data_IF_560853607161
#
_entry.id   IF_560853607161
#
_cell.length_a   1.000
_cell.length_b   1.000
_cell.length_c   1.000
_cell.angle_alpha   90.00
_cell.angle_beta   90.00
_cell.angle_gamma   90.00
#
_symmetry.space_group_name_H-M   'P 1'
#
loop_
_entity.id
_entity.type
_entity.pdbx_description
1 polymer ?
#
# COMPACT_ATOMS: atom_id res chain seq x y z
N UNK A 1 -14.49 -16.03 -1.33
CA UNK A 1 -14.65 -16.53 -3.04
C UNK A 1 -14.00 -16.08 -3.51
N UNK A 2 -13.02 -17.21 -3.64
CA UNK A 2 -11.78 -17.05 -4.72
C UNK A 2 -12.23 -17.25 -6.45
N UNK A 3 -12.61 -15.89 -6.95
CA UNK A 3 -12.94 -16.33 -8.50
C UNK A 3 -11.68 -17.03 -9.41
N UNK A 4 -11.08 -17.63 -8.79
CA UNK A 4 -10.08 -18.50 -9.49
C UNK A 4 -10.90 -19.82 -9.87
N UNK A 5 -11.81 -19.87 -9.82
CA UNK A 5 -12.77 -21.29 -10.32
C UNK A 5 -13.70 -21.19 -11.31
N UNK A 6 -13.78 -19.94 -11.31
CA UNK A 6 -14.91 -19.30 -12.37
C UNK A 6 -14.33 -19.51 -13.80
N UNK A 7 -14.30 -20.52 -14.73
CA UNK A 7 -14.38 -21.23 -15.88
C UNK A 7 -15.03 -19.95 -16.83
N UNK A 8 -14.24 -18.72 -17.84
CA UNK A 8 -13.06 -19.51 -18.85
C UNK A 8 -12.08 -18.52 -18.35
N UNK A 9 -11.70 -17.90 -17.13
CA UNK A 9 -10.65 -16.77 -16.76
C UNK A 9 -9.50 -17.32 -16.25
N UNK A 10 -9.92 -18.55 -15.63
CA UNK A 10 -8.83 -19.69 -15.06
C UNK A 10 -7.54 -20.22 -16.44
N UNK A 11 -8.02 -20.16 -17.19
CA UNK A 11 -7.71 -21.04 -18.39
C UNK A 11 -6.44 -20.35 -19.11
N UNK A 12 -7.15 -18.37 -19.51
CA UNK A 12 -6.39 -17.89 -19.65
C UNK A 12 -5.15 -17.29 -19.12
N UNK A 13 -5.36 -17.38 -17.34
CA UNK A 13 -4.19 -16.62 -17.02
C UNK A 13 -3.30 -18.17 -16.82
N UNK A 14 -3.29 -19.44 -17.19
CA UNK A 14 -2.44 -20.21 -16.82
C UNK A 14 -2.01 -20.27 -18.47
N UNK A 15 -1.50 -19.66 -19.07
CA UNK A 15 -0.71 -18.99 -20.44
C UNK A 15 0.40 -17.83 -19.38
N UNK A 16 1.81 -18.48 -20.13
CA UNK A 16 2.76 -17.08 -19.72
C UNK A 16 2.56 -16.14 -20.44
N UNK A 17 2.14 -15.92 -21.58
CA UNK A 17 1.45 -15.08 -22.17
C UNK A 17 0.61 -14.02 -21.80
N UNK A 18 0.06 -13.98 -21.00
CA UNK A 18 -1.50 -13.63 -20.45
C UNK A 18 -1.16 -11.87 -19.33
N UNK A 19 0.07 -12.78 -18.83
CA UNK A 19 0.55 -12.09 -17.80
C UNK A 19 1.38 -10.76 -18.66
N UNK A 20 2.40 -11.01 -19.80
CA UNK A 20 2.56 -10.11 -20.57
C UNK A 20 1.48 -8.71 -21.35
N UNK A 21 0.86 -9.30 -21.65
CA UNK A 21 -0.49 -9.20 -22.06
C UNK A 21 -1.16 -7.82 -21.40
N UNK A 22 -1.11 -8.19 -20.09
CA UNK A 22 -1.63 -7.54 -19.14
C UNK A 22 -1.17 -6.87 -19.12
N UNK A 23 0.14 -6.47 -18.36
CA UNK A 23 1.03 -5.86 -18.64
C UNK A 23 1.70 -4.59 -19.58
N UNK A 24 1.98 -4.81 -21.17
CA UNK A 24 1.93 -3.81 -21.89
C UNK A 24 0.26 -3.45 -22.47
N UNK A 25 -0.92 -4.38 -22.69
CA UNK A 25 -2.25 -3.42 -22.49
C UNK A 25 -2.72 -2.75 -21.34
N UNK A 26 -2.49 -3.10 -20.04
CA UNK A 26 -2.53 -2.19 -19.09
C UNK A 26 -1.81 -0.62 -19.68
N UNK A 27 -0.27 -0.80 -20.03
CA UNK A 27 0.74 0.32 -20.04
C UNK A 27 -0.02 0.98 -21.49
N UNK A 28 -0.37 0.33 -22.22
CA UNK A 28 -1.30 1.26 -23.42
C UNK A 28 -2.66 2.01 -23.22
N UNK A 29 -3.12 1.68 -21.95
CA UNK A 29 -4.38 1.78 -21.63
C UNK A 29 -4.05 3.14 -20.86
N UNK A 30 -2.95 2.73 -20.18
CA UNK A 30 -2.60 4.75 -19.06
C UNK A 30 -1.85 5.47 -20.24
N UNK A 31 -1.42 5.37 -21.65
CA UNK A 31 -0.78 6.34 -22.06
C UNK A 31 -1.86 6.90 -23.12
N UNK A 32 -2.99 6.23 -23.47
CA UNK A 32 -3.90 6.10 -24.39
C UNK A 32 -5.27 6.42 -24.26
N UNK A 33 -5.91 6.94 -22.77
CA UNK A 33 -7.25 6.97 -22.08
C UNK A 33 -6.78 8.95 -21.81
N UNK A 34 -5.48 9.36 -20.93
CA UNK A 34 -5.78 10.41 -20.81
C UNK A 34 -5.91 11.20 -22.07
N UNK A 35 -5.16 10.61 -23.76
CA UNK A 35 -5.30 11.32 -24.51
C UNK A 35 -6.51 11.13 -25.51
N UNK A 36 -7.80 10.66 -25.20
CA UNK A 36 -8.77 10.06 -25.63
C UNK A 36 -9.40 10.78 -24.90
N UNK A 37 -9.52 10.80 -23.58
CA UNK A 37 -10.39 11.73 -22.73
C UNK A 37 -10.25 13.17 -22.75
N UNK A 38 -9.38 13.84 -23.00
CA UNK A 38 -8.99 15.36 -23.53
C UNK A 38 -9.25 15.69 -24.82
N UNK A 39 -9.49 15.14 -25.84
CA UNK A 39 -9.75 14.99 -27.24
C UNK A 39 -11.07 14.64 -27.11
N UNK A 40 -12.29 16.04 -27.48
CA UNK A 40 -13.45 16.00 -28.03
C UNK A 40 -13.93 14.68 -28.49
N UNK A 41 -13.73 14.83 -29.77
CA UNK A 41 -13.95 13.87 -30.91
C UNK A 41 -14.33 12.12 -30.26
N UNK A 42 -12.69 12.24 -29.24
CA UNK A 42 -12.61 10.61 -29.09
C UNK A 42 -12.84 10.35 -27.57
N UNK A 43 -13.01 11.38 -27.12
CA UNK A 43 -13.89 11.02 -25.24
C UNK A 43 -14.71 10.34 -25.48
N UNK A 44 -15.40 9.76 -26.16
CA UNK A 44 -16.72 8.90 -25.81
C UNK A 44 -15.55 7.23 -25.87
N UNK A 45 -14.90 7.50 -26.71
CA UNK A 45 -13.71 5.98 -26.95
C UNK A 45 -12.99 5.70 -25.91
N UNK A 46 -12.47 7.01 -25.26
CA UNK A 46 -11.97 6.87 -24.05
C UNK A 46 -12.90 6.61 -22.33
N UNK A 47 -13.78 6.97 -22.36
CA UNK A 47 -14.43 6.39 -21.25
C UNK A 47 -15.21 5.02 -21.92
N UNK A 48 -15.46 4.56 -22.90
CA UNK A 48 -15.81 3.15 -22.99
C UNK A 48 -14.37 2.64 -22.29
N UNK A 49 -13.15 2.96 -23.08
CA UNK A 49 -11.89 1.82 -22.64
C UNK A 49 -11.70 2.37 -21.49
N UNK A 50 -12.06 3.03 -20.53
CA UNK A 50 -11.44 3.60 -19.27
C UNK A 50 -12.45 2.36 -18.45
N UNK A 51 -13.77 2.72 -19.02
CA UNK A 51 -14.85 1.89 -18.26
C UNK A 51 -14.45 0.47 -17.93
N UNK A 52 -14.39 -0.29 -19.30
CA UNK A 52 -14.01 -1.26 -19.77
C UNK A 52 -12.69 -1.64 -19.19
N UNK A 53 -11.82 -1.20 -18.77
CA UNK A 53 -10.56 -1.28 -18.00
C UNK A 53 -10.86 -1.21 -16.58
N UNK A 54 -11.67 -0.19 -15.75
CA UNK A 54 -11.79 -0.71 -14.61
C UNK A 54 -12.94 -1.84 -13.83
N UNK A 55 -13.63 -2.25 -14.82
CA UNK A 55 -14.72 -3.35 -14.49
C UNK A 55 -13.81 -4.67 -14.78
N UNK A 56 -13.03 -4.68 -15.76
CA UNK A 56 -11.90 -5.62 -16.11
C UNK A 56 -11.04 -5.66 -14.72
N UNK A 57 -10.32 -4.69 -13.98
CA UNK A 57 -9.84 -4.60 -12.83
C UNK A 57 -10.51 -4.96 -11.69
N UNK A 58 -12.06 -4.46 -11.68
CA UNK A 58 -12.88 -5.05 -10.53
C UNK A 58 -13.16 -6.44 -10.56
N UNK A 59 -13.05 -7.30 -11.92
CA UNK A 59 -13.19 -8.96 -12.21
C UNK A 59 -11.90 -9.38 -11.63
N UNK A 60 -10.83 -9.39 -12.26
CA UNK A 60 -9.67 -9.90 -11.77
C UNK A 60 -9.41 -9.91 -10.66
N UNK A 61 -9.17 -7.95 -10.25
CA UNK A 61 -8.50 -7.87 -9.18
C UNK A 61 -9.71 -7.13 -7.61
N UNK A 62 -9.38 -8.07 -6.34
CA UNK A 62 -10.05 -7.40 -5.08
C UNK A 62 -9.55 -6.12 -4.68
N UNK A 63 -9.69 -5.45 -5.36
CA UNK A 63 -9.30 -4.06 -5.29
C UNK A 63 -10.44 -3.27 -4.49
N UNK A 64 -11.66 -3.39 -3.76
CA UNK A 64 -12.51 -2.70 -3.16
C UNK A 64 -12.91 -1.64 -4.15
N UNK A 65 -13.40 -0.29 -3.29
CA UNK A 65 -13.94 0.35 -3.83
C UNK A 65 -13.12 1.24 -5.24
N UNK A 66 -12.10 0.75 -5.30
CA UNK A 66 -11.12 1.84 -6.36
C UNK A 66 -11.65 1.94 -7.58
N UNK A 67 -12.18 0.57 -8.32
CA UNK A 67 -12.52 0.78 -9.95
C UNK A 67 -13.81 1.70 -9.75
N UNK A 68 -14.80 1.92 -9.19
CA UNK A 68 -16.37 2.29 -9.16
C UNK A 68 -15.43 3.72 -8.62
N UNK A 69 -14.67 4.08 -7.98
CA UNK A 69 -14.03 5.67 -7.65
C UNK A 69 -13.88 6.32 -8.86
N UNK A 70 -12.97 5.32 -9.64
CA UNK A 70 -12.25 5.75 -11.10
C UNK A 70 -13.38 5.83 -11.72
N UNK A 71 -14.73 4.83 -11.84
CA UNK A 71 -15.94 5.40 -12.94
C UNK A 71 -16.49 6.36 -12.66
N UNK A 72 -16.44 6.96 -11.35
CA UNK A 72 -17.05 8.49 -10.74
C UNK A 72 -16.16 9.12 -11.60
N UNK A 73 -14.77 9.02 -11.01
CA UNK A 73 -13.75 9.96 -11.06
C UNK A 73 -13.51 10.69 -12.73
N UNK A 74 -13.95 9.61 -13.74
CA UNK A 74 -13.94 9.98 -15.09
C UNK A 74 -14.72 10.94 -15.48
N UNK A 75 -15.58 11.17 -14.82
CA UNK A 75 -16.58 12.50 -15.05
C UNK A 75 -16.23 13.50 -15.02
N UNK A 76 -14.90 13.94 -14.09
CA UNK A 76 -14.07 15.18 -14.28
C UNK A 76 -14.11 15.71 -15.97
N UNK A 77 -13.69 14.52 -16.52
CA UNK A 77 -13.59 15.04 -18.25
C UNK A 77 -14.40 15.27 -18.71
N UNK A 78 -15.94 15.21 -18.43
CA UNK A 78 -17.13 15.79 -18.83
C UNK A 78 -17.08 17.30 -18.52
N UNK A 79 -18.22 17.92 -19.65
CA UNK A 79 -18.20 19.49 -19.65
C UNK A 79 -19.14 19.76 -18.34
N UNK A 80 -18.27 20.77 -17.37
CA UNK A 80 -18.86 21.08 -16.21
C UNK A 80 -20.43 21.02 -15.79
N UNK A 81 -21.40 21.37 -16.72
CA UNK A 81 -22.67 21.87 -16.66
C UNK A 81 -23.16 20.40 -16.74
N UNK A 82 -22.51 19.08 -16.93
CA UNK A 82 -23.08 17.68 -16.82
C UNK A 82 -23.88 17.47 -15.77
N UNK A 83 -23.66 17.67 -14.55
CA UNK A 83 -24.38 16.69 -13.69
C UNK A 83 -25.92 17.85 -13.60
N UNK A 84 -25.62 19.24 -14.03
CA UNK A 84 -26.83 20.34 -13.64
C UNK A 84 -28.07 19.84 -14.92
N UNK A 85 -27.64 19.42 -16.06
CA UNK A 85 -28.22 18.78 -17.34
C UNK A 85 -28.68 17.55 -16.68
N UNK A 86 -27.86 16.67 -16.06
CA UNK A 86 -28.17 15.58 -16.08
C UNK A 86 -29.79 15.14 -15.17
N UNK A 87 -29.45 16.12 -13.37
CA UNK A 87 -30.27 16.18 -12.48
C UNK A 87 -31.37 17.47 -12.59
N UNK A 88 -31.18 17.93 -13.58
CA UNK A 88 -32.35 19.71 -14.11
C UNK A 88 -32.27 20.50 -12.80
N UNK A 89 -30.59 20.67 -12.28
CA UNK A 89 -31.10 21.36 -11.42
C UNK A 89 -30.83 23.14 -11.40
N UNK A 90 -31.48 24.15 -10.83
CA UNK A 90 -31.33 25.20 -11.17
C UNK A 90 -29.75 26.15 -11.55
N UNK A 91 -29.53 26.53 -12.00
CA UNK A 91 -28.41 27.20 -12.37
C UNK A 91 -28.09 28.35 -13.61
N UNK A 92 -27.53 29.53 -13.47
CA UNK A 92 -27.19 29.82 -14.69
C UNK A 92 -25.74 29.42 -15.74
N UNK A 93 -25.73 29.43 -16.92
CA UNK A 93 -24.33 29.09 -17.72
C UNK A 93 -23.09 30.32 -16.82
N UNK A 94 -22.45 29.58 -16.04
CA UNK A 94 -21.60 30.35 -15.54
C UNK A 94 -20.35 30.87 -16.81
N UNK A 95 -21.06 32.09 -17.44
CA UNK A 95 -19.69 32.39 -18.22
C UNK A 95 -19.17 33.48 -17.51
N UNK A 96 -18.10 33.17 -17.06
CA UNK A 96 -16.84 33.93 -16.41
C UNK A 96 -15.84 33.36 -15.82
N UNK A 97 -14.79 33.45 -16.56
CA UNK A 97 -12.89 33.29 -16.42
C UNK A 97 -12.97 34.69 -15.36
N UNK A 98 -13.36 34.07 -14.30
CA UNK A 98 -13.10 35.13 -12.94
C UNK A 98 -11.79 35.00 -12.57
N UNK A 99 -10.69 35.48 -13.21
CA UNK A 99 -9.03 35.07 -12.41
C UNK A 99 -8.91 35.45 -11.09
N UNK A 100 -9.17 34.77 -10.14
CA UNK A 100 -8.71 34.87 -8.86
C UNK A 100 -7.57 35.12 -9.00
N UNK A 101 -7.02 36.44 -8.29
CA UNK A 101 -5.27 36.67 -8.12
C UNK A 101 -5.13 35.58 -6.92
N UNK A 102 -4.46 34.50 -7.26
CA UNK A 102 -4.03 33.90 -5.98
C UNK A 102 -2.81 34.18 -5.34
N UNK A 103 -3.06 34.67 -3.83
CA UNK A 103 -2.40 35.32 -3.34
C UNK A 103 -0.99 34.55 -3.13
N UNK A 104 -0.07 35.58 -2.95
CA UNK A 104 1.49 34.93 -2.61
C UNK A 104 1.65 33.83 -1.47
N UNK A 105 0.59 34.16 -0.69
CA UNK A 105 0.76 32.76 0.36
C UNK A 105 -0.17 31.49 0.07
N UNK A 106 -1.00 31.87 -0.75
CA UNK A 106 -1.64 30.73 -1.27
C UNK A 106 -1.10 30.02 -2.40
N UNK A 107 0.12 30.72 -2.80
CA UNK A 107 1.10 30.49 -3.87
C UNK A 107 1.69 29.38 -3.23
N UNK A 108 2.52 30.03 -2.07
CA UNK A 108 3.66 29.45 -1.48
C UNK A 108 3.04 27.61 -0.77
N UNK A 109 2.27 27.76 -0.49
CA UNK A 109 1.37 26.50 0.45
C UNK A 109 0.95 25.92 -0.79
N UNK A 110 0.43 25.92 -1.91
CA UNK A 110 0.60 25.18 -2.87
C UNK A 110 1.35 24.77 -3.49
N UNK A 111 2.89 25.66 -3.48
CA UNK A 111 4.54 24.93 -4.01
C UNK A 111 4.62 24.30 -2.74
N UNK A 112 4.77 24.47 -2.13
CA UNK A 112 5.05 23.31 -0.75
C UNK A 112 4.68 22.18 -0.64
N UNK A 113 2.95 22.27 -0.69
CA UNK A 113 2.05 20.83 -1.28
C UNK A 113 2.68 20.16 -2.27
N UNK A 114 2.46 20.63 -3.77
CA UNK A 114 3.25 19.69 -4.55
C UNK A 114 4.61 19.55 -4.66
N UNK A 115 5.61 20.57 -3.66
CA UNK A 115 6.92 19.63 -3.55
C UNK A 115 7.00 18.65 -2.80
N UNK A 116 5.80 19.09 -1.87
CA UNK A 116 5.72 16.90 -0.75
C UNK A 116 5.35 15.88 -1.78
N UNK A 117 4.00 15.91 -2.18
CA UNK A 117 3.56 15.55 -2.88
C UNK A 117 4.69 14.15 -4.04
N UNK A 118 5.65 15.58 -4.66
CA UNK A 118 6.73 15.15 -5.83
C UNK A 118 7.74 14.30 -4.54
N UNK A 119 8.61 14.83 -3.61
CA UNK A 119 9.52 14.29 -3.10
C UNK A 119 9.02 13.15 -2.07
N UNK A 120 7.90 13.08 -1.90
CA UNK A 120 7.27 11.75 -0.65
C UNK A 120 7.61 10.22 -1.30
N UNK A 121 7.32 10.38 -2.62
CA UNK A 121 7.63 9.27 -3.75
C UNK A 121 8.91 8.77 -3.40
N UNK A 122 10.06 9.44 -3.57
CA UNK A 122 10.89 9.46 -3.60
C UNK A 122 11.90 9.17 -2.40
N UNK A 123 11.66 9.72 -1.20
CA UNK A 123 11.91 9.47 0.08
C UNK A 123 12.48 8.05 0.06
N UNK A 124 12.02 6.99 -0.49
CA UNK A 124 12.56 5.44 -0.32
C UNK A 124 14.15 5.58 -0.64
N UNK A 125 14.18 5.90 -1.33
CA UNK A 125 16.13 6.59 -1.83
C UNK A 125 16.91 6.75 -0.55
N UNK A 126 16.49 6.99 0.26
CA UNK A 126 16.98 7.26 1.46
C UNK A 126 17.29 6.42 2.47
N UNK A 127 16.20 5.18 2.54
CA UNK A 127 16.40 3.82 3.13
C UNK A 127 17.59 2.93 2.48
N UNK A 128 18.66 2.10 3.50
CA UNK A 128 19.46 1.35 2.49
C UNK A 128 18.78 -0.17 2.29
N UNK A 129 18.86 -0.82 1.65
CA UNK A 129 18.48 -2.10 0.94
C UNK A 129 17.25 -2.24 0.17
N UNK A 130 16.80 -3.50 0.07
CA UNK A 130 15.60 -3.54 -0.93
C UNK A 130 14.59 -3.18 -0.07
N UNK A 131 13.55 -2.00 -0.10
CA UNK A 131 12.46 -1.64 -0.13
C UNK A 131 11.14 -2.17 0.38
N UNK A 132 11.70 -3.27 -0.85
CA UNK A 132 9.85 -4.38 -1.33
C UNK A 132 10.49 -5.21 0.38
N UNK A 133 11.67 -5.40 0.73
CA UNK A 133 11.92 -6.16 1.64
C UNK A 133 12.01 -5.22 3.43
N UNK A 134 12.43 -4.08 2.88
CA UNK A 134 12.54 -3.70 4.78
C UNK A 134 11.45 -2.80 4.98
N UNK A 135 10.21 -2.61 3.65
CA UNK A 135 9.16 -1.59 4.23
C UNK A 135 9.29 -0.30 4.36
N UNK A 136 10.47 0.31 4.84
CA UNK A 136 11.13 1.19 4.77
C UNK A 136 10.99 2.21 3.64
N UNK A 137 9.97 3.55 3.82
CA UNK A 137 9.74 4.37 2.58
C UNK A 137 8.53 3.96 1.33
N UNK A 138 8.32 2.59 2.01
CA UNK A 138 7.51 1.89 1.00
C UNK A 138 6.01 2.47 0.74
N UNK A 139 5.57 2.92 1.67
CA UNK A 139 4.18 3.74 1.72
C UNK A 139 4.03 4.61 1.31
N UNK A 140 3.56 5.12 -0.05
CA UNK A 140 3.60 6.12 -0.87
C UNK A 140 4.72 6.21 -1.93
N UNK A 141 5.61 5.04 -2.31
CA UNK A 141 6.85 5.45 -3.08
C UNK A 141 6.42 5.04 -4.66
N UNK A 142 5.26 5.02 -5.36
CA UNK A 142 4.67 4.74 -6.56
C UNK A 142 5.40 3.37 -6.43
N UNK A 143 5.38 2.39 -6.04
CA UNK A 143 5.54 1.40 -5.97
C UNK A 143 4.58 0.00 -5.84
N UNK A 144 3.59 0.67 -6.09
CA UNK A 144 1.85 0.20 -6.16
C UNK A 144 2.00 -1.46 -6.95
N UNK A 145 1.66 -2.28 -5.74
CA UNK A 145 1.37 -3.31 -7.12
C UNK A 145 3.66 -4.27 -7.38
N UNK A 146 4.24 -4.07 -7.20
CA UNK A 146 5.62 -4.42 -7.51
C UNK A 146 5.78 -5.78 -7.12
N UNK A 147 5.34 -6.11 -5.77
CA UNK A 147 6.13 -7.25 -4.67
C UNK A 147 4.49 -8.15 -4.14
N UNK A 148 4.98 -9.18 -4.10
CA UNK A 148 3.81 -9.74 -3.39
C UNK A 148 4.80 -10.26 -1.96
N UNK A 149 4.62 -10.20 -0.69
CA UNK A 149 5.31 -10.60 0.35
C UNK A 149 4.48 -11.45 1.27
N UNK A 150 5.31 -12.73 1.51
CA UNK A 150 4.43 -13.51 2.70
C UNK A 150 5.00 -13.52 3.80
N UNK A 151 4.89 -13.62 4.97
CA UNK A 151 5.00 -13.76 6.63
C UNK A 151 4.71 -14.46 7.77
N UNK A 152 5.83 -15.35 8.70
CA UNK A 152 4.81 -15.28 9.51
C UNK A 152 5.81 -15.60 11.01
N UNK A 153 5.29 -15.47 11.90
CA UNK A 153 5.64 -15.37 13.17
C UNK A 153 5.44 -15.32 14.47
N UNK A 154 6.56 -15.50 15.44
CA UNK A 154 5.93 -15.22 17.05
C UNK A 154 6.31 -13.95 17.54
N UNK A 155 5.78 -13.40 18.86
CA UNK A 155 6.63 -12.99 20.04
C UNK A 155 7.04 -13.55 20.90
N UNK A 156 8.66 -13.31 21.34
CA UNK A 156 8.64 -13.86 22.58
C UNK A 156 9.24 -13.24 23.63
N UNK A 157 8.33 -13.16 24.88
CA UNK A 157 8.34 -12.47 25.86
C UNK A 157 9.45 -12.25 26.84
N UNK A 158 10.66 -12.07 27.58
CA UNK A 158 11.54 -12.55 28.10
C UNK A 158 11.02 -11.35 29.86
N UNK A 159 11.34 -12.19 31.02
CA UNK A 159 11.44 -11.04 32.19
C UNK A 159 12.66 -10.74 32.52
N UNK A 160 12.98 -9.54 32.37
CA UNK A 160 14.39 -9.66 32.56
C UNK A 160 15.25 -9.59 34.27
N UNK A 161 14.27 -9.61 35.15
CA UNK A 161 15.09 -10.44 36.52
C UNK A 161 14.72 -11.98 36.39
N UNK A 162 13.90 -12.41 36.59
CA UNK A 162 13.97 -14.07 35.66
C UNK A 162 14.52 -14.79 34.67
N UNK A 163 14.69 -14.40 33.63
CA UNK A 163 15.40 -14.50 32.53
C UNK A 163 14.32 -15.73 32.25
N UNK A 164 13.06 -15.99 32.46
CA UNK A 164 11.91 -16.52 32.30
C UNK A 164 11.61 -16.32 30.46
N UNK A 165 11.04 -17.20 29.89
CA UNK A 165 11.02 -16.74 28.70
C UNK A 165 9.52 -17.27 28.04
N UNK A 166 8.52 -16.76 27.71
CA UNK A 166 7.53 -17.16 27.27
C UNK A 166 6.98 -16.82 25.61
N UNK A 167 6.11 -17.70 24.68
CA UNK A 167 5.15 -16.74 23.49
C UNK A 167 3.75 -16.49 23.96
N UNK A 168 4.11 -15.37 23.08
CA UNK A 168 2.42 -14.49 23.38
C UNK A 168 2.05 -14.88 22.34
N UNK A 169 0.26 -15.16 22.29
CA UNK A 169 -0.53 -15.89 21.25
C UNK A 169 -1.03 -15.01 20.66
N UNK A 170 -0.47 -14.36 19.63
CA UNK A 170 -1.00 -13.06 18.85
C UNK A 170 -2.54 -12.84 18.12
N UNK A 171 -3.54 -14.28 18.57
CA UNK A 171 -4.65 -13.79 18.60
C UNK A 171 -5.58 -13.43 19.69
N UNK A 172 -4.70 -12.94 20.79
CA UNK A 172 -5.44 -12.34 22.01
C UNK A 172 -4.96 -10.78 22.07
N UNK A 173 -4.29 -10.20 20.95
CA UNK A 173 -4.72 -9.21 20.65
C UNK A 173 -5.08 -8.34 19.47
N UNK A 174 -5.42 -8.93 18.44
CA UNK A 174 -5.56 -9.04 17.30
C UNK A 174 -6.07 -9.86 16.21
N UNK A 175 -6.62 -9.70 15.06
CA UNK A 175 -7.95 -10.54 14.71
C UNK A 175 -6.85 -11.06 13.78
N UNK A 176 -7.44 -12.58 13.08
CA UNK A 176 -6.33 -13.11 11.89
C UNK A 176 -5.95 -12.76 10.89
N UNK A 177 -7.18 -11.20 10.39
CA UNK A 177 -7.03 -10.29 9.61
C UNK A 177 -5.81 -9.60 8.91
N UNK A 178 -5.85 -8.79 10.76
CA UNK A 178 -5.03 -7.89 11.41
C UNK A 178 -3.28 -8.58 10.84
N UNK A 179 -3.39 -9.70 11.60
CA UNK A 179 -1.71 -10.62 11.92
C UNK A 179 -1.26 -10.74 10.52
N UNK A 180 -2.25 -11.59 9.76
CA UNK A 180 -1.62 -11.30 8.33
C UNK A 180 -1.08 -10.36 7.22
N UNK A 181 -1.83 -9.05 7.80
CA UNK A 181 -1.64 -7.62 7.33
C UNK A 181 -0.19 -7.22 7.91
N UNK A 182 -0.26 -7.69 9.42
CA UNK A 182 1.61 -6.88 10.43
C UNK A 182 2.52 -7.94 10.30
N UNK A 183 2.72 -9.18 9.67
CA UNK A 183 3.53 -9.94 9.58
C UNK A 183 4.27 -9.61 8.61
N UNK A 184 4.34 -9.29 7.04
CA UNK A 184 5.04 -8.50 6.07
C UNK A 184 5.26 -7.19 6.67
N UNK A 185 5.08 -6.70 7.18
CA UNK A 185 5.30 -5.21 7.77
C UNK A 185 5.65 -4.77 9.50
N UNK A 186 7.05 -4.62 9.57
CA UNK A 186 8.18 -4.79 10.32
C UNK A 186 7.54 -3.29 11.81
N UNK A 187 7.15 -1.96 10.57
CA UNK A 187 6.38 -1.02 11.46
C UNK A 187 5.42 -1.92 12.35
N UNK A 188 4.35 -2.07 11.85
CA UNK A 188 3.12 -2.74 12.42
C UNK A 188 3.51 -3.83 13.56
N UNK A 189 4.66 -4.75 13.24
CA UNK A 189 5.24 -5.64 14.34
C UNK A 189 5.91 -5.19 15.34
N UNK A 190 6.58 -4.19 15.32
CA UNK A 190 6.90 -3.04 16.54
C UNK A 190 5.86 -2.57 16.71
N UNK A 191 4.44 -1.95 16.34
CA UNK A 191 3.00 -1.54 16.97
C UNK A 191 3.08 -2.47 18.47
N UNK A 192 2.53 -4.15 17.45
CA UNK A 192 2.08 -4.86 18.68
C UNK A 192 3.16 -5.10 19.64
N UNK A 193 4.32 -5.44 19.41
CA UNK A 193 5.16 -5.29 20.19
C UNK A 193 4.81 -4.22 21.75
N UNK A 194 5.15 -3.40 21.41
CA UNK A 194 4.75 -2.42 22.36
C UNK A 194 3.01 -2.62 23.09
N UNK A 195 2.19 -2.89 22.26
CA UNK A 195 1.10 -3.24 22.92
C UNK A 195 1.06 -4.52 23.61
N UNK A 196 1.86 -5.66 23.10
CA UNK A 196 2.38 -6.85 24.25
C UNK A 196 3.04 -6.33 25.24
N UNK A 197 4.20 -5.14 25.44
CA UNK A 197 4.87 -4.68 26.83
C UNK A 197 3.77 -3.92 27.55
N UNK A 198 2.95 -3.37 26.94
CA UNK A 198 1.84 -2.39 27.84
C UNK A 198 1.20 -3.26 28.61
N UNK A 199 0.72 -4.64 27.90
CA UNK A 199 -0.32 -5.47 28.76
C UNK A 199 0.10 -6.39 29.59
N UNK A 200 1.17 -7.14 29.26
CA UNK A 200 2.37 -7.73 29.86
C UNK A 200 2.71 -6.58 31.24
N UNK A 201 3.14 -5.48 31.52
CA UNK A 201 3.90 -4.38 32.42
C UNK A 201 2.14 -4.24 33.33
N UNK A 202 1.13 -3.92 32.68
CA UNK A 202 0.34 -3.72 33.27
C UNK A 202 -0.27 -5.34 34.25
N UNK A 203 -0.54 -6.41 33.65
CA UNK A 203 -0.54 -7.69 34.01
C UNK A 203 0.65 -8.37 35.68
N UNK A 204 1.74 -7.67 35.00
CA UNK A 204 3.12 -7.91 36.34
C UNK A 204 3.06 -7.19 37.14
N UNK A 205 2.99 -6.04 36.73
CA UNK A 205 3.58 -4.77 37.56
C UNK A 205 4.73 -4.64 36.99
N UNK A 206 5.55 -5.19 36.20
CA UNK A 206 7.05 -4.63 35.70
C UNK A 206 7.38 -4.48 34.27
N UNK A 207 7.75 -4.23 33.76
CA UNK A 207 8.47 -3.91 32.54
C UNK A 207 9.02 -5.21 31.73
N UNK A 208 8.84 -5.42 30.59
CA UNK A 208 9.01 -6.69 30.09
C UNK A 208 10.35 -6.22 28.76
N UNK A 209 11.19 -7.12 28.25
CA UNK A 209 11.50 -7.66 26.80
C UNK A 209 10.54 -7.98 25.79
N UNK A 210 10.64 -7.55 25.15
CA UNK A 210 9.56 -8.15 23.38
C UNK A 210 10.82 -8.11 22.89
N UNK A 211 10.83 -9.47 22.29
CA UNK A 211 11.46 -9.81 20.82
C UNK A 211 10.43 -10.67 19.73
N UNK A 212 10.93 -10.05 18.47
CA UNK A 212 10.16 -10.71 17.54
C UNK A 212 11.02 -11.74 16.19
N UNK A 213 10.29 -12.97 16.26
CA UNK A 213 10.74 -13.84 15.87
C UNK A 213 10.25 -14.36 14.16
N UNK A 214 10.30 -13.30 13.29
CA UNK A 214 9.03 -13.07 12.07
C UNK A 214 10.80 -13.90 10.63
N UNK A 215 9.79 -14.13 9.46
CA UNK A 215 10.53 -14.94 8.42
C UNK A 215 9.74 -14.20 7.62
N UNK A 216 10.14 -14.11 5.99
CA UNK A 216 9.23 -12.99 5.23
C UNK A 216 9.70 -14.21 3.95
N UNK A 217 9.28 -14.06 3.16
CA UNK A 217 9.25 -14.37 1.15
C UNK A 217 9.28 -13.30 1.07
N UNK A 218 9.82 -12.74 -0.26
CA UNK A 218 9.27 -11.91 -1.30
C UNK A 218 9.19 -12.82 -2.65
N UNK A 219 8.32 -11.97 -3.48
CA UNK A 219 7.82 -13.01 -4.54
C UNK A 219 7.86 -14.39 -4.71
N UNK A 220 7.40 -15.01 -3.76
CA UNK A 220 7.75 -16.57 -3.75
C UNK A 220 9.15 -16.89 -4.13
N UNK A 221 10.47 -16.25 -3.44
CA UNK A 221 11.99 -16.60 -3.46
C UNK A 221 12.03 -17.33 -2.07
N UNK A 222 13.07 -17.47 -1.72
CA UNK A 222 13.43 -18.28 -0.36
C UNK A 222 13.15 -17.36 1.02
N UNK A 223 13.18 -18.22 2.11
CA UNK A 223 12.66 -17.47 3.45
C UNK A 223 13.58 -17.10 4.52
N UNK A 224 13.96 -15.74 4.55
CA UNK A 224 14.86 -15.24 5.61
C UNK A 224 14.13 -14.60 6.42
N UNK A 225 15.06 -14.20 7.86
CA UNK A 225 14.71 -13.71 8.75
C UNK A 225 13.98 -11.98 8.52
N UNK A 226 13.09 -11.49 8.97
CA UNK A 226 13.14 -10.38 8.52
C UNK A 226 13.02 -9.12 9.78
N UNK A 227 13.42 -9.87 10.93
CA UNK A 227 13.50 -8.74 12.21
C UNK A 227 14.77 -9.67 13.32
N UNK A 228 15.79 -9.02 13.34
CA UNK A 228 16.78 -9.57 14.51
C UNK A 228 16.01 -9.75 15.24
N UNK A 229 16.00 -11.13 15.89
CA UNK A 229 15.38 -11.74 16.89
C UNK A 229 15.83 -11.80 18.03
N UNK A 230 16.84 -11.26 18.36
CA UNK A 230 18.12 -10.89 19.43
C UNK A 230 17.76 -9.40 20.05
N UNK A 231 17.12 -8.26 19.31
CA UNK A 231 16.78 -6.89 19.58
C UNK A 231 15.15 -6.60 20.58
N UNK A 232 15.87 -6.05 21.27
CA UNK A 232 13.90 -6.18 22.78
C UNK A 232 13.26 -4.95 21.73
N UNK A 233 12.55 -5.13 21.02
CA UNK A 233 11.43 -4.05 20.25
C UNK A 233 10.61 -3.56 21.41
N UNK A 234 10.93 -3.89 22.28
CA UNK A 234 10.10 -3.20 23.68
C UNK A 234 10.46 -2.18 23.53
N UNK A 235 11.98 -1.61 23.71
CA UNK A 235 12.79 -0.47 23.63
C UNK A 235 12.76 0.04 22.55
N UNK A 236 12.78 -0.56 21.23
CA UNK A 236 12.97 0.12 19.84
C UNK A 236 11.46 1.94 19.87
N UNK A 237 12.44 3.10 19.41
CA UNK A 237 11.61 3.70 18.75
C UNK A 237 10.85 3.82 17.66
N UNK A 238 9.57 3.62 17.63
CA UNK A 238 9.39 4.16 16.30
C UNK A 238 9.64 5.53 15.67
N UNK A 239 10.23 5.10 14.61
CA UNK A 239 10.90 6.70 13.79
C UNK A 239 11.05 6.43 12.40
N UNK A 240 11.00 7.55 11.55
CA UNK A 240 11.15 7.53 10.07
C UNK A 240 12.60 7.38 9.29
N UNK A 241 13.44 7.18 10.56
CA UNK A 241 14.83 6.55 10.05
C UNK A 241 14.87 5.30 9.71
N UNK A 242 16.09 4.71 9.42
CA UNK A 242 16.40 3.17 9.15
C UNK A 242 16.83 2.60 10.50
N UNK A 243 15.93 1.32 10.05
CA UNK A 243 15.92 0.55 11.85
C UNK A 243 17.13 -0.31 12.36
N UNK A 244 17.88 -0.41 12.42
CA UNK A 244 19.02 -1.46 12.10
C UNK A 244 18.70 -2.82 12.80
N UNK A 245 16.83 -3.01 13.58
CA UNK A 245 16.54 -4.03 13.79
C UNK A 245 15.71 -4.62 12.99
N UNK A 246 15.41 -4.52 11.78
CA UNK A 246 14.86 -4.28 10.55
C UNK A 246 16.22 -5.44 9.45
N UNK A 247 16.33 -6.94 9.03
CA UNK A 247 17.34 -7.44 8.61
C UNK A 247 17.16 -6.96 6.88
N UNK A 248 18.48 -6.99 6.29
CA UNK A 248 18.55 -6.83 5.01
C UNK A 248 18.37 -8.16 4.25
N UNK A 249 17.95 -8.56 3.08
CA UNK A 249 17.90 -9.85 2.65
C UNK A 249 18.85 -10.31 1.95
N UNK A 250 19.79 -9.11 1.28
CA UNK A 250 21.05 -9.17 0.71
C UNK A 250 22.13 -10.03 1.62
N UNK A 251 21.83 -9.56 2.60
CA UNK A 251 23.21 -10.11 3.97
C UNK A 251 22.70 -11.48 4.17
N UNK A 252 21.68 -11.82 3.25
CA UNK A 252 21.18 -13.57 4.31
C UNK A 252 21.47 -14.53 3.30
N UNK A 253 21.72 -13.80 2.00
CA UNK A 253 22.24 -14.95 0.22
C UNK A 253 23.64 -14.98 0.99
N UNK A 254 24.26 -14.36 1.27
CA UNK A 254 25.88 -14.89 1.12
C UNK A 254 26.14 -15.95 2.87
N UNK A 255 25.21 -16.45 3.58
CA UNK A 255 25.34 -17.12 4.71
C UNK A 255 24.74 -18.49 4.39
#
# INVERSE_FOLDING_TARGET
MCLGETFPIGRFFGHPWAGRFFAWGGLGVDFLVPVLLLCRRTRWAGVGVSASFHLLNSLIFNIGVFPWLMLGATTIFFDPAWPRRVFRLPGGDGDGEAAFPVPRLIAGLLALHFTIQAMMPLRHWLYPGDVAWTEEGHRFSWRMKLRDKEAGGYFRVTDPATGERWRVEVSEYITPAQARAMWPRPDMVLQLAHEIARREKERLGYSVEVRAVVRASLNHGDTYLLINPEVDLAAELRTLWPAEWILHQDEQFDQ
#
